data_IF_028200130957
#
_entry.id   IF_028200130957
#
_cell.length_a   1.000
_cell.length_b   1.000
_cell.length_c   1.000
_cell.angle_alpha   90.00
_cell.angle_beta   90.00
_cell.angle_gamma   90.00
#
_symmetry.space_group_name_H-M   'P 1'
#
loop_
_entity.id
_entity.type
_entity.pdbx_description
1 polymer ?
#
# COMPACT_ATOMS: atom_id res chain seq x y z
N UNK A 1 22.33 -13.68 13.79
CA UNK A 1 21.25 -12.93 12.98
C UNK A 1 21.12 -11.48 13.35
N UNK A 2 21.54 -10.41 12.56
CA UNK A 2 21.10 -9.50 12.41
C UNK A 2 19.95 -8.94 12.92
N UNK A 3 19.31 -8.86 14.17
CA UNK A 3 17.83 -8.61 14.92
C UNK A 3 17.98 -7.00 14.42
N UNK A 4 18.68 -6.21 13.53
CA UNK A 4 18.75 -4.73 12.87
C UNK A 4 17.86 -4.83 11.87
N UNK A 5 18.05 -5.97 10.84
CA UNK A 5 17.17 -5.86 9.57
C UNK A 5 15.93 -6.32 9.34
N UNK A 6 15.22 -6.03 9.08
CA UNK A 6 13.37 -6.67 8.65
C UNK A 6 12.94 -5.91 7.58
N UNK A 7 12.66 -7.20 6.82
CA UNK A 7 11.60 -6.16 5.42
C UNK A 7 9.84 -7.38 5.68
N UNK A 8 9.27 -6.34 5.66
CA UNK A 8 7.97 -6.74 5.16
C UNK A 8 7.23 -6.20 3.86
N UNK A 9 6.87 -7.08 2.93
CA UNK A 9 6.09 -6.96 2.00
C UNK A 9 4.51 -6.93 1.79
N UNK A 10 3.72 -5.62 1.99
CA UNK A 10 2.20 -5.54 1.87
C UNK A 10 1.25 -5.74 0.57
N UNK A 11 1.24 -6.01 0.14
CA UNK A 11 0.13 -6.36 -1.17
C UNK A 11 -0.94 -4.92 -0.72
N UNK A 12 -1.07 -4.01 -1.89
CA UNK A 12 -2.57 -3.04 -1.54
C UNK A 12 -3.51 -4.00 -2.04
N UNK A 13 -4.77 -4.07 -1.41
CA UNK A 13 -5.29 -4.78 -1.78
C UNK A 13 -6.25 -3.72 -2.99
N UNK A 14 -6.13 -4.26 -3.88
CA UNK A 14 -7.10 -3.92 -5.19
C UNK A 14 -8.38 -3.25 -5.03
N UNK A 15 -9.07 -2.04 -4.47
CA UNK A 15 -10.09 -1.90 -4.17
C UNK A 15 -11.11 -1.83 -5.66
N UNK A 16 -12.30 -1.90 -5.13
CA UNK A 16 -13.40 -2.34 -6.13
C UNK A 16 -13.47 -1.63 -6.88
N UNK A 17 -13.32 -0.32 -6.80
CA UNK A 17 -12.78 0.85 -8.05
C UNK A 17 -11.87 0.66 -8.75
N UNK A 18 -10.64 -0.05 -8.44
CA UNK A 18 -9.69 -0.46 -8.73
C UNK A 18 -9.59 -1.73 -9.88
N UNK A 19 -10.19 -2.63 -9.54
CA UNK A 19 -10.62 -3.73 -10.35
C UNK A 19 -11.58 -2.71 -11.68
N UNK A 20 -13.21 -2.49 -11.13
CA UNK A 20 -13.98 -2.19 -12.08
C UNK A 20 -13.45 -0.64 -13.03
N UNK A 21 -11.99 -0.15 -12.46
CA UNK A 21 -11.82 0.52 -13.94
C UNK A 21 -10.43 -0.04 -15.10
N UNK A 22 -9.78 -1.38 -14.46
CA UNK A 22 -9.16 -2.07 -15.50
C UNK A 22 -10.19 -3.60 -15.58
N UNK A 23 -11.74 -3.49 -15.49
CA UNK A 23 -12.33 -3.95 -15.99
C UNK A 23 -12.99 -3.63 -17.51
N UNK A 24 -13.37 -2.04 -17.01
CA UNK A 24 -14.24 -0.95 -18.06
C UNK A 24 -12.90 -0.64 -19.03
N UNK A 25 -11.89 -0.58 -18.83
CA UNK A 25 -10.83 0.21 -19.42
C UNK A 25 -10.71 -1.41 -20.92
N UNK A 26 -10.63 -2.56 -20.35
CA UNK A 26 -9.98 -3.92 -21.45
C UNK A 26 -11.26 -4.17 -22.06
N UNK A 27 -12.61 -3.50 -21.53
CA UNK A 27 -14.13 -3.89 -22.69
C UNK A 27 -13.54 -3.27 -23.76
N UNK A 28 -13.62 -1.82 -24.16
CA UNK A 28 -13.35 -0.92 -25.12
C UNK A 28 -12.44 -1.51 -25.75
N UNK A 29 -10.98 -2.01 -25.13
CA UNK A 29 -9.97 -2.66 -25.99
C UNK A 29 -10.32 -3.56 -26.95
N UNK A 30 -10.64 -4.84 -26.11
CA UNK A 30 -11.42 -5.92 -27.01
C UNK A 30 -12.57 -5.56 -27.81
N UNK A 31 -13.49 -4.85 -27.97
CA UNK A 31 -14.29 -4.53 -28.96
C UNK A 31 -14.21 -3.80 -29.96
N UNK A 32 -12.86 -2.68 -29.80
CA UNK A 32 -11.94 -2.19 -31.00
C UNK A 32 -10.89 -3.48 -31.60
N UNK A 33 -10.46 -4.28 -30.86
CA UNK A 33 -9.86 -5.18 -31.44
C UNK A 33 -10.49 -6.28 -32.24
N UNK A 34 -11.34 -6.80 -32.00
CA UNK A 34 -12.41 -7.63 -32.63
C UNK A 34 -12.75 -6.88 -33.73
N UNK A 35 -13.33 -6.10 -33.68
CA UNK A 35 -14.30 -5.07 -34.60
C UNK A 35 -12.98 -4.91 -35.97
N UNK A 36 -11.98 -4.77 -35.13
CA UNK A 36 -10.66 -4.35 -36.38
C UNK A 36 -10.21 -5.36 -37.36
N UNK A 37 -10.40 -6.93 -36.87
CA UNK A 37 -10.34 -7.94 -37.23
C UNK A 37 -11.22 -8.40 -37.96
N UNK A 38 -12.59 -8.55 -37.71
CA UNK A 38 -13.48 -8.86 -38.78
C UNK A 38 -13.78 -7.40 -39.91
N UNK A 39 -13.29 -6.12 -39.93
CA UNK A 39 -13.31 -5.29 -41.22
C UNK A 39 -12.39 -5.27 -41.73
N UNK A 40 -11.07 -5.72 -40.91
CA UNK A 40 -9.83 -5.31 -42.06
C UNK A 40 -9.71 -3.63 -41.66
N UNK A 41 -9.75 -2.69 -40.40
CA UNK A 41 -9.91 -1.48 -41.24
C UNK A 41 -8.54 -0.65 -40.06
N UNK A 42 -7.79 -0.59 -40.57
CA UNK A 42 -6.00 0.06 -40.44
C UNK A 42 -6.55 0.83 -38.88
N UNK A 43 -7.30 2.04 -39.60
CA UNK A 43 -8.00 3.19 -38.61
C UNK A 43 -8.34 2.65 -36.87
N UNK A 44 -9.49 1.50 -37.35
CA UNK A 44 -9.68 0.74 -36.11
C UNK A 44 -8.55 -0.04 -35.33
N UNK A 45 -7.82 -0.79 -36.17
CA UNK A 45 -6.35 -1.48 -35.63
C UNK A 45 -5.61 -0.25 -34.96
N UNK A 46 -5.23 1.02 -35.61
CA UNK A 46 -4.41 1.90 -34.40
C UNK A 46 -5.32 2.14 -33.37
N UNK A 47 -6.47 2.53 -33.61
CA UNK A 47 -7.29 2.85 -31.98
C UNK A 47 -7.36 1.59 -31.15
N UNK A 48 -7.88 0.59 -31.68
CA UNK A 48 -7.52 -1.10 -30.70
C UNK A 48 -5.84 -0.54 -29.64
N UNK A 49 -4.94 -0.42 -30.58
CA UNK A 49 -3.60 -0.18 -29.96
C UNK A 49 -3.41 0.53 -29.06
N UNK A 50 -3.66 1.82 -29.62
CA UNK A 50 -3.69 3.44 -28.48
C UNK A 50 -4.78 2.37 -27.43
N UNK A 51 -6.00 2.02 -27.24
CA UNK A 51 -6.57 1.62 -26.06
C UNK A 51 -5.78 0.34 -25.00
N UNK A 52 -5.28 -0.43 -26.02
CA UNK A 52 -4.09 -1.43 -25.56
C UNK A 52 -2.69 -0.75 -24.10
N UNK A 53 -2.12 0.43 -24.87
CA UNK A 53 -1.23 1.48 -24.34
C UNK A 53 -2.01 1.49 -22.92
N UNK A 54 -3.20 2.55 -23.13
CA UNK A 54 -3.68 2.57 -21.61
C UNK A 54 -3.82 1.74 -20.46
N UNK A 55 -4.99 0.79 -21.37
CA UNK A 55 -4.39 -0.59 -20.36
C UNK A 55 -3.41 -0.95 -20.00
N UNK A 56 -2.47 -1.05 -20.59
CA UNK A 56 -0.63 -0.83 -19.67
C UNK A 56 -0.52 -0.29 -18.62
N UNK A 57 -0.85 1.05 -18.52
CA UNK A 57 -0.34 2.32 -17.35
C UNK A 57 -2.20 2.01 -16.60
N UNK A 58 -2.92 1.75 -17.04
CA UNK A 58 -4.20 1.34 -15.74
C UNK A 58 -3.37 0.28 -15.35
N UNK A 59 -3.11 -0.60 -15.48
CA UNK A 59 -2.44 -1.83 -15.36
C UNK A 59 -2.05 -1.61 -13.98
N UNK A 60 -0.68 -0.65 -14.60
CA UNK A 60 0.72 -0.12 -14.00
C UNK A 60 0.25 0.94 -12.73
N UNK A 61 -0.79 1.53 -12.22
CA UNK A 61 -1.36 1.99 -11.87
C UNK A 61 -2.04 1.58 -10.37
N UNK A 62 -2.77 0.73 -10.66
CA UNK A 62 -3.54 0.00 -9.51
C UNK A 62 -2.90 -1.17 -9.16
N UNK A 63 -1.59 -2.11 -9.44
CA UNK A 63 -0.90 -2.59 -9.17
C UNK A 63 0.12 -2.32 -8.26
N UNK A 64 -0.51 -1.90 -6.84
CA UNK A 64 0.65 -1.24 -5.82
C UNK A 64 0.94 -2.43 -4.63
N UNK A 65 2.08 -2.32 -4.39
CA UNK A 65 2.63 -3.00 -3.06
C UNK A 65 4.01 -2.24 -2.13
N UNK A 66 3.44 -2.34 -1.04
CA UNK A 66 4.13 -1.05 -0.28
C UNK A 66 5.48 -2.15 0.57
N UNK A 67 6.28 -2.04 0.60
CA UNK A 67 7.51 -2.95 1.00
C UNK A 67 8.21 -2.26 2.31
N UNK A 68 7.96 -2.32 3.54
CA UNK A 68 8.53 -2.31 5.25
C UNK A 68 9.77 -2.54 5.39
N UNK A 69 10.60 -1.64 5.29
CA UNK A 69 11.98 -2.10 5.89
C UNK A 69 12.75 -1.20 7.25
N UNK A 70 12.90 -2.05 7.91
CA UNK A 70 13.12 -1.76 9.42
C UNK A 70 14.78 -1.98 9.27
N UNK A 71 15.58 -0.87 9.70
CA UNK A 71 17.11 -0.86 9.44
C UNK A 71 17.16 0.29 10.60
N UNK A 72 18.11 -0.12 11.65
CA UNK A 72 19.29 1.33 12.46
C UNK A 72 17.98 2.15 12.99
N UNK A 73 16.77 1.22 13.92
CA UNK A 73 15.24 2.43 14.70
C UNK A 73 15.17 3.40 13.47
N UNK A 74 15.58 2.78 12.14
CA UNK A 74 14.56 3.96 11.02
C UNK A 74 13.31 2.22 10.29
N UNK A 75 12.23 2.84 10.03
CA UNK A 75 11.56 2.32 8.94
C UNK A 75 10.87 2.88 7.90
N UNK A 76 11.40 2.38 7.25
CA UNK A 76 11.58 2.55 5.51
C UNK A 76 10.35 1.98 4.92
N UNK A 77 9.46 3.15 4.13
CA UNK A 77 8.77 2.53 3.34
C UNK A 77 8.63 2.93 1.61
N UNK A 78 8.73 1.88 1.26
CA UNK A 78 9.05 2.17 -0.57
C UNK A 78 8.00 1.44 -1.30
N UNK A 79 6.93 2.46 -2.07
CA UNK A 79 5.80 2.18 -2.70
C UNK A 79 6.55 1.31 -4.31
N UNK A 80 5.91 0.07 -4.59
CA UNK A 80 6.73 -0.77 -5.58
C UNK A 80 5.42 -0.72 -6.67
N UNK A 81 5.15 -0.04 -7.58
CA UNK A 81 4.14 -0.17 -8.82
C UNK A 81 4.45 -1.32 -9.69
N UNK A 82 3.61 -2.16 -10.05
CA UNK A 82 3.50 -3.17 -11.00
C UNK A 82 4.98 -3.77 -10.86
N UNK A 83 5.17 -4.15 -9.34
CA UNK A 83 6.59 -4.73 -9.43
C UNK A 83 7.44 -4.76 -9.89
N UNK A 84 7.70 -3.44 -10.51
CA UNK A 84 9.27 -2.81 -11.24
C UNK A 84 9.41 -1.71 -10.62
N UNK A 85 8.77 -0.72 -10.40
CA UNK A 85 9.25 0.76 -10.08
C UNK A 85 9.54 1.00 -8.37
N UNK A 86 10.30 0.31 -7.78
CA UNK A 86 10.78 0.80 -6.27
C UNK A 86 10.48 2.38 -6.36
N UNK A 87 9.71 3.19 -5.39
CA UNK A 87 9.61 4.88 -5.12
C UNK A 87 9.98 4.47 -3.19
N UNK A 88 10.45 4.82 -2.87
CA UNK A 88 10.91 5.57 -1.48
C UNK A 88 9.64 6.88 -1.13
N UNK A 89 8.53 6.44 -0.33
CA UNK A 89 7.22 7.36 -0.15
C UNK A 89 7.17 7.87 1.56
N UNK A 90 8.22 6.98 2.15
CA UNK A 90 8.28 7.54 3.77
C UNK A 90 9.53 7.04 4.40
N UNK A 91 9.84 8.09 5.02
CA UNK A 91 10.93 7.42 6.05
C UNK A 91 10.36 7.65 7.74
N UNK A 92 10.41 6.93 8.64
CA UNK A 92 10.02 7.04 10.23
C UNK A 92 11.21 6.86 11.15
N UNK A 93 11.31 7.64 11.77
CA UNK A 93 12.35 7.39 13.22
C UNK A 93 11.51 7.18 13.97
N UNK A 94 11.92 5.65 14.50
CA UNK A 94 10.94 4.64 15.52
C UNK A 94 10.76 5.57 16.65
N UNK A 95 11.89 6.70 17.18
CA UNK A 95 12.06 7.07 18.69
C UNK A 95 11.08 8.27 18.40
N UNK A 96 10.15 8.67 17.36
CA UNK A 96 9.76 9.92 17.06
C UNK A 96 8.11 9.60 16.95
N UNK A 97 8.14 7.95 16.69
CA UNK A 97 6.28 7.36 17.62
C UNK A 97 5.86 7.72 18.33
N UNK A 98 4.44 8.36 18.51
CA UNK A 98 3.84 8.69 19.84
C UNK A 98 3.34 6.98 20.00
N UNK A 99 2.83 6.54 19.21
CA UNK A 99 1.40 5.22 19.36
C UNK A 99 2.20 4.22 18.71
N UNK A 100 1.98 2.98 18.52
CA UNK A 100 1.45 2.30 17.04
C UNK A 100 0.81 0.73 17.90
N UNK A 101 -0.85 0.78 17.35
CA UNK A 101 -1.80 0.01 17.75
C UNK A 101 -2.22 -1.14 16.67
N UNK A 102 -2.63 -1.75 17.11
CA UNK A 102 -4.02 -2.52 16.55
C UNK A 102 -4.78 -0.89 16.41
N UNK A 103 -5.71 -1.26 14.80
CA UNK A 103 -6.67 -0.38 14.63
C UNK A 103 -8.06 -0.13 15.57
N UNK A 104 -8.06 -1.45 16.27
CA UNK A 104 -8.74 -1.83 16.75
C UNK A 104 -8.89 -1.50 18.69
N UNK A 105 -8.01 -1.72 19.13
CA UNK A 105 -7.16 -0.83 19.75
C UNK A 105 -7.85 -0.16 20.85
N UNK A 106 -8.13 -0.64 22.18
CA UNK A 106 -8.82 1.08 22.87
C UNK A 106 -7.72 2.17 23.13
N UNK A 107 -6.02 1.67 23.14
CA UNK A 107 -5.11 2.38 23.33
C UNK A 107 -5.19 3.88 21.91
N UNK A 108 -5.90 3.71 21.23
CA UNK A 108 -5.66 4.80 20.18
C UNK A 108 -7.49 5.49 20.27
N UNK A 109 -8.27 5.56 21.40
CA UNK A 109 -9.20 6.00 21.45
C UNK A 109 -9.06 7.42 21.94
N UNK A 110 -7.58 7.82 22.89
CA UNK A 110 -7.57 9.25 23.29
C UNK A 110 -6.90 9.83 22.51
N UNK A 111 -6.34 9.07 20.47
CA UNK A 111 -5.77 9.89 19.44
C UNK A 111 -6.79 9.95 18.49
N UNK A 112 -7.99 9.43 18.28
CA UNK A 112 -8.83 8.86 17.46
C UNK A 112 -9.87 10.72 17.38
N UNK A 113 -10.14 11.37 17.74
CA UNK A 113 -10.04 12.83 18.15
C UNK A 113 -9.43 14.13 17.92
N UNK A 114 -8.21 13.96 17.07
CA UNK A 114 -6.95 14.29 16.46
C UNK A 114 -7.19 14.85 15.18
N UNK A 115 -7.50 15.65 14.60
CA UNK A 115 -7.59 15.81 13.65
C UNK A 115 -6.38 16.09 12.72
N UNK A 116 -5.84 15.02 11.99
CA UNK A 116 -4.01 15.39 11.77
C UNK A 116 -4.10 14.44 10.24
N UNK A 117 -2.96 14.27 9.52
CA UNK A 117 -3.62 14.37 8.33
C UNK A 117 -3.17 12.71 7.85
N UNK A 118 -4.36 11.77 7.39
CA UNK A 118 -4.25 10.14 7.51
C UNK A 118 -3.67 9.83 5.96
N UNK A 119 -2.54 9.06 5.89
CA UNK A 119 -2.09 8.86 5.07
C UNK A 119 -1.94 6.71 5.37
N UNK A 120 -2.76 6.32 4.00
CA UNK A 120 -2.40 5.14 3.96
C UNK A 120 -1.70 4.44 3.19
N UNK A 121 -0.67 3.87 3.60
CA UNK A 121 0.19 2.74 3.44
C UNK A 121 -0.14 1.24 3.52
N UNK A 122 -1.46 0.81 3.65
CA UNK A 122 -2.01 -0.24 4.54
C UNK A 122 -2.70 -1.52 2.75
N UNK A 123 -3.27 -2.35 3.43
CA UNK A 123 -3.93 -3.26 2.32
C UNK A 123 -5.55 -2.58 3.03
N UNK A 124 -5.49 -1.81 3.81
CA UNK A 124 -7.17 -1.07 4.06
C UNK A 124 -7.95 -1.88 5.16
N UNK A 125 -7.39 -3.61 5.27
CA UNK A 125 -7.96 -4.35 6.34
C UNK A 125 -6.95 -5.40 7.02
N UNK A 126 -7.34 -6.25 7.86
CA UNK A 126 -6.75 -7.56 8.13
C UNK A 126 -6.51 -8.13 7.17
N UNK A 127 -5.16 -8.39 7.00
CA UNK A 127 -5.12 -9.89 5.95
C UNK A 127 -4.61 -10.59 6.83
N UNK A 128 -4.60 -12.42 6.57
CA UNK A 128 -4.34 -13.29 7.35
C UNK A 128 -3.08 -14.01 8.34
N UNK A 129 -2.09 -13.08 7.96
CA UNK A 129 -0.54 -12.82 8.77
C UNK A 129 -0.14 -11.31 9.25
N UNK A 130 -1.00 -10.34 9.19
CA UNK A 130 -0.76 -9.14 9.29
C UNK A 130 -2.10 -8.42 9.35
N UNK A 131 -1.56 -7.36 10.74
CA UNK A 131 -2.85 -6.95 11.64
C UNK A 131 -2.89 -5.48 11.11
N UNK A 132 -4.02 -5.08 10.95
CA UNK A 132 -4.12 -3.47 10.29
C UNK A 132 -3.49 -2.64 11.75
N UNK A 133 -1.93 -1.79 11.64
CA UNK A 133 -1.78 -0.88 12.72
C UNK A 133 -2.23 0.41 12.48
N UNK A 134 -2.44 1.64 13.26
CA UNK A 134 -2.15 2.67 13.20
C UNK A 134 -0.95 3.33 13.70
N UNK A 135 -0.04 4.13 13.71
CA UNK A 135 0.98 4.99 13.54
C UNK A 135 0.52 6.48 14.10
N UNK A 136 0.45 6.83 14.87
CA UNK A 136 0.46 8.50 15.05
C UNK A 136 2.56 9.13 15.23
N UNK A 137 2.74 9.88 14.39
CA UNK A 137 3.77 10.29 14.30
C UNK A 137 4.28 11.91 14.57
N UNK A 138 4.95 12.49 15.14
CA UNK A 138 5.07 13.87 15.12
C UNK A 138 4.17 14.54 15.43
N UNK A 139 3.07 14.09 16.52
CA UNK A 139 1.36 14.74 16.73
C UNK A 139 0.98 15.32 15.50
N UNK A 140 1.05 15.30 14.20
CA UNK A 140 0.51 15.90 13.13
C UNK A 140 0.57 14.77 11.95
N UNK A 141 0.78 13.46 12.02
CA UNK A 141 0.91 12.62 11.10
C UNK A 141 -0.01 11.26 11.78
N UNK A 142 -0.82 10.90 10.49
CA UNK A 142 -1.73 8.92 10.95
C UNK A 142 -0.69 8.68 9.96
N UNK A 143 -0.49 7.05 10.20
CA UNK A 143 -0.28 6.16 9.36
C UNK A 143 -0.95 4.91 9.73
N UNK A 144 -1.53 4.55 8.27
CA UNK A 144 -1.97 2.64 8.37
C UNK A 144 -0.96 2.00 7.73
N UNK A 145 -1.05 0.72 8.86
CA UNK A 145 0.13 -0.24 7.72
C UNK A 145 -0.73 -1.63 8.58
N UNK A 146 -0.28 -2.57 7.52
CA UNK A 146 -0.08 -3.47 7.64
C UNK A 146 1.29 -4.33 8.45
N UNK A 147 0.88 -5.02 9.41
CA UNK A 147 2.20 -5.69 10.44
C UNK A 147 1.72 -6.44 10.89
N UNK A 148 2.76 -7.83 10.55
CA UNK A 148 3.28 -8.77 11.43
C UNK A 148 3.21 -8.62 13.05
N UNK A 149 2.89 -9.54 13.23
CA UNK A 149 3.36 -9.33 14.98
C UNK A 149 4.98 -9.53 15.44
N UNK A 150 5.33 -10.17 14.21
CA UNK A 150 6.62 -10.45 14.75
C UNK A 150 7.53 -8.78 14.85
N UNK A 151 7.45 -8.30 13.14
CA UNK A 151 7.69 -6.70 13.37
C UNK A 151 7.15 -5.74 14.23
N UNK A 152 5.51 -6.11 14.77
CA UNK A 152 5.38 -5.34 15.96
C UNK A 152 6.24 -5.40 17.05
N UNK A 153 6.64 -6.53 17.39
CA UNK A 153 7.37 -6.91 18.47
C UNK A 153 9.00 -6.46 18.37
N UNK A 154 9.47 -6.56 17.38
CA UNK A 154 10.68 -5.96 16.99
C UNK A 154 10.47 -4.66 17.48
N UNK A 155 9.53 -3.87 16.90
CA UNK A 155 9.29 -2.24 17.19
C UNK A 155 9.46 -1.93 18.59
N UNK A 156 8.22 -3.20 19.16
CA UNK A 156 8.18 -2.89 21.02
C UNK A 156 9.28 -2.98 21.63
N UNK A 157 10.50 -4.07 21.23
CA UNK A 157 11.51 -4.07 21.70
C UNK A 157 12.50 -2.59 21.91
N UNK A 158 12.43 -1.73 21.10
CA UNK A 158 12.94 -0.46 20.88
C UNK A 158 12.39 0.61 21.35
N UNK A 159 10.45 0.33 21.25
CA UNK A 159 10.04 1.69 22.13
C UNK A 159 8.85 0.69 22.72
N UNK A 160 8.77 0.30 23.80
CA UNK A 160 8.00 -0.63 24.73
C UNK A 160 6.65 -0.19 25.73
N UNK A 161 6.64 0.90 25.48
CA UNK A 161 5.77 1.99 25.99
C UNK A 161 4.49 2.52 25.31
N UNK A 162 5.11 2.23 23.95
CA UNK A 162 4.47 3.27 22.69
C UNK A 162 3.74 2.16 21.37
N UNK A 163 4.33 0.95 21.34
CA UNK A 163 3.57 -0.37 21.05
C UNK A 163 2.82 -0.97 21.81
N UNK A 164 1.60 -1.28 20.89
CA UNK A 164 0.33 -1.99 21.89
C UNK A 164 0.55 -3.17 20.81
N UNK A 165 0.24 -4.29 20.78
CA UNK A 165 -0.47 -5.97 20.27
C UNK A 165 -1.54 -6.22 20.49
N UNK A 166 -2.18 -6.00 21.28
CA UNK A 166 -3.27 -6.40 22.01
C UNK A 166 -4.30 -6.18 21.23
#
# INVERSE_FOLDING_TARGET
>A
MNDSYKELLVSKEQGVKDKLIRVVSIIPTVLAGLLALLTGNILIFIIAVAFGVLDYFVFQWTSIEYEYLYLDKEITIDKIMAKTRRKRVLTIDVNKIEILAPEKSYQLDSYRNRQVKAIDYSAGHDLPDQKLYVMFYEGSQKYLLNLTEDFAKTIKGIIPRKVFTD
#
